data_IF_510695778496
#
_entry.id   IF_510695778496
#
_cell.length_a   1.000
_cell.length_b   1.000
_cell.length_c   1.000
_cell.angle_alpha   90.00
_cell.angle_beta   90.00
_cell.angle_gamma   90.00
#
_symmetry.space_group_name_H-M   'P 1'
#
loop_
_entity.id
_entity.type
_entity.pdbx_description
1 polymer ?
#
# COMPACT_ATOMS: atom_id res chain seq x y z
N UNK A 1 18.61 -12.92 -17.51
CA UNK A 1 18.01 -11.93 -15.66
C UNK A 1 18.64 -10.74 -15.44
N UNK A 2 17.61 -9.98 -14.93
CA UNK A 2 18.13 -8.54 -14.91
C UNK A 2 17.53 -8.36 -13.30
N UNK A 3 18.45 -7.23 -13.13
CA UNK A 3 18.75 -6.55 -11.68
C UNK A 3 17.69 -5.50 -11.69
N UNK A 4 17.09 -5.16 -10.85
CA UNK A 4 16.15 -3.53 -10.12
C UNK A 4 17.33 -2.51 -9.76
N UNK A 5 17.39 -1.80 -10.70
CA UNK A 5 18.13 -0.55 -10.20
C UNK A 5 17.56 0.89 -10.00
N UNK A 6 18.04 1.72 -9.29
CA UNK A 6 17.71 2.92 -8.42
C UNK A 6 16.77 3.77 -9.73
N UNK A 7 17.14 3.68 -11.37
CA UNK A 7 16.37 4.02 -12.48
C UNK A 7 15.25 3.82 -12.26
N UNK A 8 14.46 2.25 -11.76
CA UNK A 8 13.36 1.55 -12.04
C UNK A 8 12.79 2.06 -11.42
N UNK A 9 12.93 2.83 -10.04
CA UNK A 9 12.25 3.30 -8.63
C UNK A 9 11.76 4.97 -9.51
N UNK A 10 12.94 5.64 -10.00
CA UNK A 10 13.17 7.02 -10.38
C UNK A 10 12.27 7.60 -11.22
N UNK A 11 12.46 6.48 -12.28
CA UNK A 11 11.25 6.81 -13.34
C UNK A 11 9.93 6.81 -13.18
N UNK A 12 9.72 6.40 -12.12
CA UNK A 12 8.21 6.75 -11.30
C UNK A 12 8.12 8.27 -10.94
N UNK A 13 8.85 8.95 -10.27
CA UNK A 13 8.76 9.83 -9.63
C UNK A 13 9.49 11.06 -10.35
N UNK A 14 9.08 12.19 -10.41
CA UNK A 14 9.20 13.87 -11.14
C UNK A 14 10.80 14.35 -10.10
N UNK A 15 10.45 13.78 -8.71
CA UNK A 15 11.92 14.21 -7.66
C UNK A 15 12.72 13.26 -7.49
N UNK A 16 13.49 13.61 -7.09
CA UNK A 16 15.26 12.71 -6.66
C UNK A 16 14.77 11.98 -6.08
N UNK A 17 15.50 10.73 -5.89
CA UNK A 17 14.96 9.60 -5.06
C UNK A 17 16.23 9.87 -4.13
N UNK A 18 15.92 10.06 -2.62
CA UNK A 18 17.18 9.93 -1.38
C UNK A 18 18.70 9.32 -1.41
N UNK A 19 19.51 9.96 -1.84
CA UNK A 19 20.63 8.47 -1.90
C UNK A 19 20.47 7.36 -1.00
N UNK A 20 20.28 7.89 0.50
CA UNK A 20 19.47 6.28 0.98
C UNK A 20 19.14 5.30 0.39
N UNK A 21 18.22 5.91 0.05
CA UNK A 21 17.14 4.65 -0.80
C UNK A 21 18.11 4.24 -1.93
N UNK A 22 19.05 5.32 -3.09
CA UNK A 22 19.73 4.80 -3.91
C UNK A 22 20.55 3.64 -3.43
N UNK A 23 21.29 4.02 -2.35
CA UNK A 23 21.99 2.91 -1.78
C UNK A 23 21.59 1.33 -1.11
N UNK A 24 20.31 1.71 -0.32
CA UNK A 24 19.72 0.27 0.11
C UNK A 24 19.11 -0.71 -1.44
N UNK A 25 18.84 0.56 -2.33
CA UNK A 25 18.47 -0.30 -4.11
C UNK A 25 19.52 -1.07 -4.09
N UNK A 26 20.80 -0.42 -5.08
CA UNK A 26 22.11 -1.17 -5.16
C UNK A 26 22.61 -1.68 -4.54
N UNK A 27 22.29 -2.50 -3.11
CA UNK A 27 22.89 -3.20 -2.16
C UNK A 27 21.54 -4.76 -2.10
N UNK A 28 20.61 -4.28 -2.58
CA UNK A 28 19.53 -5.54 -2.60
C UNK A 28 19.53 -6.02 -3.65
N UNK A 29 19.80 -7.60 -3.74
CA UNK A 29 19.98 -8.07 -4.95
C UNK A 29 18.88 -8.85 -5.88
N UNK A 30 17.65 -7.62 -5.80
CA UNK A 30 16.17 -7.86 -6.71
C UNK A 30 16.22 -8.02 -8.17
N UNK A 31 16.61 -9.98 -8.29
CA UNK A 31 16.80 -10.21 -9.61
C UNK A 31 15.35 -11.40 -9.96
N UNK A 32 15.30 -10.38 -11.48
CA UNK A 32 14.03 -10.87 -12.28
C UNK A 32 14.34 -11.47 -13.73
N UNK A 33 13.09 -11.63 -13.96
CA UNK A 33 13.09 -11.93 -15.57
C UNK A 33 11.38 -11.96 -16.50
N UNK A 34 11.40 -11.44 -17.47
CA UNK A 34 10.08 -11.56 -17.69
C UNK A 34 9.57 -12.80 -18.03
N UNK A 35 8.59 -13.48 -18.02
CA UNK A 35 8.27 -14.86 -18.29
C UNK A 35 8.02 -14.94 -20.07
N UNK A 36 8.61 -16.23 -19.96
CA UNK A 36 8.44 -16.72 -21.93
C UNK A 36 7.53 -16.70 -22.17
N UNK A 37 7.17 -16.71 -23.32
CA UNK A 37 5.49 -17.06 -23.95
C UNK A 37 4.66 -18.08 -23.55
N UNK A 38 5.40 -18.77 -23.55
CA UNK A 38 4.92 -20.40 -23.07
C UNK A 38 4.68 -20.04 -21.12
N UNK A 39 5.53 -19.59 -20.17
CA UNK A 39 4.82 -19.20 -19.14
C UNK A 39 4.15 -18.19 -19.00
N UNK A 40 3.80 -16.87 -19.79
CA UNK A 40 2.72 -16.35 -19.91
C UNK A 40 1.56 -16.78 -20.01
N UNK A 41 1.39 -17.95 -21.30
CA UNK A 41 0.45 -18.38 -21.86
C UNK A 41 0.03 -19.11 -20.62
N UNK A 42 0.22 -19.92 -19.79
CA UNK A 42 -0.13 -20.76 -18.76
C UNK A 42 -0.36 -19.97 -17.51
N UNK A 43 0.27 -19.02 -17.15
CA UNK A 43 -0.32 -17.82 -16.53
C UNK A 43 -1.49 -16.90 -16.62
N UNK A 44 -1.55 -16.60 -18.23
CA UNK A 44 -3.16 -16.24 -18.59
C UNK A 44 -4.34 -17.48 -18.36
N UNK A 45 -4.03 -18.68 -19.29
CA UNK A 45 -4.99 -19.67 -18.49
C UNK A 45 -5.39 -19.73 -17.12
N UNK A 46 -4.13 -19.94 -16.00
CA UNK A 46 -4.36 -19.99 -14.63
C UNK A 46 -4.91 -18.52 -13.70
N UNK A 47 -5.07 -17.41 -14.59
CA UNK A 47 -5.57 -16.07 -14.12
C UNK A 47 -6.88 -16.11 -14.22
N UNK A 48 -7.43 -16.54 -15.62
CA UNK A 48 -8.64 -17.01 -16.30
C UNK A 48 -9.66 -18.11 -15.44
N UNK A 49 -8.80 -19.24 -14.83
CA UNK A 49 -9.35 -20.62 -14.52
C UNK A 49 -9.63 -19.57 -12.88
N UNK A 50 -8.98 -18.74 -12.20
CA UNK A 50 -8.49 -18.28 -11.04
C UNK A 50 -10.27 -17.20 -11.00
N UNK A 51 -10.13 -16.15 -12.19
CA UNK A 51 -11.85 -16.13 -12.67
C UNK A 51 -12.92 -16.69 -12.05
N UNK A 52 -12.78 -18.11 -13.17
CA UNK A 52 -14.17 -19.04 -12.99
C UNK A 52 -14.37 -19.42 -11.62
N UNK A 53 -13.32 -19.39 -10.26
CA UNK A 53 -13.71 -19.56 -9.31
C UNK A 53 -13.77 -18.97 -8.35
N UNK A 54 -14.69 -19.36 -7.41
CA UNK A 54 -15.50 -17.89 -6.03
C UNK A 54 -14.18 -17.53 -5.49
N UNK A 55 -14.37 -16.31 -5.62
CA UNK A 55 -13.34 -15.28 -4.68
C UNK A 55 -13.94 -14.57 -3.51
N UNK A 56 -13.37 -14.80 -2.43
CA UNK A 56 -13.73 -14.12 -1.09
C UNK A 56 -13.49 -12.60 -1.64
N UNK A 57 -14.78 -11.92 -1.48
CA UNK A 57 -14.90 -10.75 -1.38
C UNK A 57 -14.50 -9.70 -0.62
N UNK A 58 -13.91 -8.79 -0.40
CA UNK A 58 -13.49 -7.30 0.19
C UNK A 58 -14.79 -7.08 1.02
N UNK A 59 -15.11 -5.74 2.07
CA UNK A 59 -16.39 -5.40 2.54
C UNK A 59 -15.90 -5.84 4.48
N UNK A 60 -16.51 -5.26 4.94
CA UNK A 60 -16.84 -5.50 6.65
C UNK A 60 -16.82 -6.74 6.97
N UNK A 61 -17.32 -7.80 6.47
CA UNK A 61 -17.07 -9.23 6.43
C UNK A 61 -15.72 -9.57 6.72
N UNK A 62 -14.66 -8.76 6.52
CA UNK A 62 -13.29 -9.36 6.05
C UNK A 62 -12.38 -9.20 7.63
N UNK A 63 -13.12 -8.00 8.93
CA UNK A 63 -12.12 -7.88 9.81
C UNK A 63 -11.96 -9.46 10.71
N UNK A 64 -12.31 -10.09 10.44
CA UNK A 64 -11.75 -11.54 11.57
C UNK A 64 -10.64 -11.97 10.64
N UNK A 65 -10.74 -12.02 9.03
CA UNK A 65 -9.34 -12.82 8.37
C UNK A 65 -8.34 -11.97 9.09
N UNK A 66 -8.71 -10.24 8.62
CA UNK A 66 -7.38 -9.32 9.08
C UNK A 66 -7.03 -9.48 10.32
N UNK A 67 -7.89 -9.71 11.39
CA UNK A 67 -7.50 -9.96 12.96
C UNK A 67 -6.57 -11.13 13.06
N UNK A 68 -7.28 -12.45 12.51
CA UNK A 68 -6.51 -13.33 12.47
C UNK A 68 -4.94 -13.28 11.80
N UNK A 69 -4.62 -12.58 10.51
CA UNK A 69 -3.66 -12.34 9.95
C UNK A 69 -2.34 -11.42 10.78
N UNK A 70 -2.74 -10.50 11.75
CA UNK A 70 -2.22 -9.52 12.07
C UNK A 70 -2.02 -10.28 13.81
N UNK A 71 -2.33 -10.96 13.93
CA UNK A 71 -2.32 -11.92 15.55
C UNK A 71 -1.28 -12.96 14.94
N UNK A 72 -1.01 -13.67 14.27
CA UNK A 72 -0.06 -14.42 13.69
C UNK A 72 1.24 -13.68 13.36
N UNK A 73 1.47 -12.64 12.77
CA UNK A 73 2.84 -11.68 12.87
C UNK A 73 2.74 -10.97 14.52
N UNK A 74 2.06 -10.87 15.18
CA UNK A 74 1.98 -10.32 16.80
C UNK A 74 2.81 -11.76 17.54
N UNK A 75 2.60 -12.77 17.33
CA UNK A 75 2.65 -14.15 17.87
C UNK A 75 4.57 -14.39 17.04
N UNK A 76 4.68 -14.08 15.82
CA UNK A 76 6.44 -14.31 15.47
C UNK A 76 6.68 -13.65 16.15
N UNK A 77 6.33 -12.13 16.08
CA UNK A 77 6.93 -10.89 16.83
C UNK A 77 7.38 -11.10 18.06
N UNK A 78 6.52 -11.57 19.26
CA UNK A 78 7.12 -11.95 20.32
C UNK A 78 7.74 -12.82 20.62
N UNK A 79 7.73 -13.80 19.58
CA UNK A 79 9.12 -15.10 19.61
C UNK A 79 10.34 -14.41 19.35
N UNK A 80 10.44 -13.41 18.18
CA UNK A 80 11.77 -13.32 18.16
C UNK A 80 12.71 -11.84 17.99
N UNK A 81 11.09 -11.20 18.58
CA UNK A 81 11.71 -9.88 19.12
C UNK A 81 12.42 -9.19 17.75
N UNK A 82 12.23 -9.63 16.74
CA UNK A 82 12.81 -9.01 15.31
C UNK A 82 11.59 -8.32 14.02
N UNK A 83 11.62 -6.86 14.42
CA UNK A 83 10.58 -5.87 13.57
C UNK A 83 10.26 -6.55 12.17
N UNK A 84 11.23 -7.36 11.96
CA UNK A 84 10.99 -7.96 10.31
C UNK A 84 9.70 -8.99 10.68
N UNK A 85 9.03 -9.36 11.36
CA UNK A 85 8.39 -10.26 11.84
C UNK A 85 6.78 -10.04 11.39
N UNK A 86 7.22 -8.34 11.59
CA UNK A 86 5.26 -7.74 11.16
C UNK A 86 5.83 -7.46 9.66
N UNK A 87 6.52 -7.65 9.15
CA UNK A 87 6.43 -7.77 7.43
C UNK A 87 5.39 -8.92 6.77
N UNK A 88 4.05 -8.21 6.26
CA UNK A 88 3.21 -9.15 6.13
C UNK A 88 3.15 -10.52 5.30
N UNK A 89 2.65 -11.73 5.56
CA UNK A 89 3.01 -12.78 5.01
C UNK A 89 2.85 -13.00 3.61
N UNK A 90 2.01 -12.28 3.21
CA UNK A 90 1.45 -12.14 1.74
C UNK A 90 2.49 -11.53 1.19
N UNK A 91 3.30 -10.81 1.07
CA UNK A 91 4.10 -10.46 0.67
C UNK A 91 5.69 -11.61 0.38
N UNK A 92 5.60 -12.69 0.88
CA UNK A 92 6.43 -14.07 1.11
C UNK A 92 6.02 -14.92 -0.01
N UNK A 93 4.98 -14.71 -0.55
CA UNK A 93 3.77 -16.61 -1.12
C UNK A 93 4.05 -16.25 -2.69
N UNK A 94 4.84 -15.10 -3.37
CA UNK A 94 4.65 -15.28 -4.90
C UNK A 94 6.08 -14.89 -5.46
N UNK A 95 6.94 -15.61 -6.65
CA UNK A 95 8.00 -14.95 -7.16
C UNK A 95 6.95 -14.57 -8.82
N UNK A 96 6.20 -14.25 -8.77
CA UNK A 96 5.15 -14.00 -10.10
C UNK A 96 4.72 -12.87 -9.70
N UNK A 97 5.14 -11.59 -10.03
CA UNK A 97 4.65 -10.18 -10.04
C UNK A 97 4.46 -9.31 -11.62
N UNK A 98 4.41 -8.19 -11.22
CA UNK A 98 4.34 -6.92 -12.55
C UNK A 98 5.37 -6.00 -11.98
N UNK A 99 5.95 -5.81 -13.34
CA UNK A 99 6.90 -4.65 -13.33
C UNK A 99 7.09 -4.10 -14.81
N UNK A 100 6.73 -2.71 -14.72
CA UNK A 100 7.07 -2.23 -15.92
C UNK A 100 6.06 -2.81 -17.27
N UNK A 101 4.91 -2.63 -16.67
CA UNK A 101 3.73 -3.32 -17.73
C UNK A 101 4.05 -5.00 -18.62
N UNK A 102 4.94 -5.62 -17.62
CA UNK A 102 5.25 -7.26 -17.99
C UNK A 102 4.91 -8.06 -16.63
N UNK A 103 4.68 -9.40 -16.73
CA UNK A 103 4.56 -10.54 -15.80
C UNK A 103 6.14 -10.71 -16.29
N UNK A 104 6.76 -10.99 -14.43
CA UNK A 104 8.04 -11.46 -14.49
C UNK A 104 8.36 -12.46 -13.30
N UNK A 105 9.07 -13.35 -13.41
CA UNK A 105 9.24 -13.91 -12.15
C UNK A 105 10.73 -13.60 -11.74
N UNK A 106 10.68 -13.78 -10.34
CA UNK A 106 11.63 -13.16 -9.37
C UNK A 106 12.23 -14.49 -8.77
N UNK A 107 13.75 -14.02 -8.70
CA UNK A 107 14.09 -14.97 -7.90
C UNK A 107 15.31 -14.92 -6.76
N UNK A 108 15.01 -13.63 -6.04
CA UNK A 108 15.66 -13.12 -5.36
C UNK A 108 14.52 -13.32 -3.79
N UNK A 109 15.22 -13.68 -2.51
CA UNK A 109 14.24 -13.25 -1.64
C UNK A 109 13.36 -12.69 -1.36
N UNK A 110 12.20 -12.71 -0.42
CA UNK A 110 11.66 -11.29 -0.65
C UNK A 110 11.14 -10.27 -1.27
N UNK A 111 11.51 -10.90 -2.64
CA UNK A 111 11.39 -9.59 -3.61
C UNK A 111 10.76 -8.65 -3.78
N UNK A 112 9.29 -9.30 -3.72
CA UNK A 112 8.16 -8.30 -3.46
C UNK A 112 7.65 -7.26 -2.56
N UNK A 113 8.30 -7.51 -1.52
CA UNK A 113 8.38 -6.59 -0.20
C UNK A 113 9.33 -5.47 -0.34
N UNK A 114 10.59 -6.11 -0.50
CA UNK A 114 11.46 -4.83 -1.08
C UNK A 114 11.16 -4.11 -2.02
N UNK A 115 10.94 -4.64 -3.06
CA UNK A 115 10.42 -3.47 -4.54
C UNK A 115 9.05 -2.50 -4.24
N UNK A 116 8.32 -3.26 -3.21
CA UNK A 116 6.61 -2.15 -2.31
C UNK A 116 7.71 -1.23 -2.10
N UNK A 117 8.34 -1.77 -0.85
CA UNK A 117 8.49 -1.06 -0.11
C UNK A 117 9.54 0.39 -0.44
N UNK A 118 10.33 -0.02 -1.66
CA UNK A 118 11.07 1.20 -2.82
C UNK A 118 10.26 2.36 -3.00
N UNK A 119 9.05 2.15 -4.10
CA UNK A 119 8.24 2.62 -4.14
C UNK A 119 7.28 3.12 -3.54
N UNK A 120 6.97 2.73 -2.25
CA UNK A 120 6.27 3.52 -1.07
C UNK A 120 7.30 4.75 -0.12
N UNK A 121 8.85 4.28 -0.18
CA UNK A 121 9.44 4.90 0.55
C UNK A 121 10.04 6.14 -0.41
N UNK A 122 10.22 5.79 -1.61
CA UNK A 122 10.39 6.85 -2.90
C UNK A 122 9.88 8.23 -2.86
N UNK A 123 8.57 8.02 -2.47
CA UNK A 123 7.79 9.19 -2.11
C UNK A 123 7.41 9.51 -0.98
N UNK A 124 7.32 8.75 0.18
CA UNK A 124 6.84 8.87 1.37
C UNK A 124 7.99 9.84 1.87
N UNK A 125 9.28 10.08 1.71
CA UNK A 125 10.20 10.18 1.86
C UNK A 125 10.24 11.50 1.77
N UNK A 126 9.87 11.82 0.89
CA UNK A 126 9.90 13.47 -0.38
C UNK A 126 9.45 14.82 0.39
N UNK A 127 8.39 13.69 1.26
CA UNK A 127 7.06 14.87 1.67
C UNK A 127 7.09 14.44 3.24
N UNK A 128 7.69 13.73 3.92
CA UNK A 128 7.74 12.84 5.62
C UNK A 128 8.41 14.50 6.32
N UNK A 129 9.51 15.12 5.82
CA UNK A 129 10.10 16.14 6.13
C UNK A 129 9.21 17.03 6.32
N UNK A 130 8.39 17.21 5.72
CA UNK A 130 7.19 18.46 6.14
C UNK A 130 6.08 18.56 6.87
N UNK A 131 6.23 17.65 7.42
CA UNK A 131 5.27 17.42 8.51
C UNK A 131 5.57 16.49 9.79
N UNK A 132 5.12 16.96 11.16
CA UNK A 132 5.39 16.49 12.38
C UNK A 132 4.77 15.24 13.15
N UNK A 133 3.36 15.01 12.26
CA UNK A 133 2.73 14.09 12.15
C UNK A 133 2.86 13.22 10.93
N UNK A 134 2.71 12.08 11.11
CA UNK A 134 2.52 10.73 10.17
C UNK A 134 1.51 10.09 10.30
N UNK A 135 0.55 9.79 9.39
CA UNK A 135 -0.47 8.98 9.45
C UNK A 135 -0.60 7.83 8.91
N UNK A 136 -0.75 6.40 9.06
CA UNK A 136 -1.19 5.61 8.08
C UNK A 136 -2.22 4.95 8.44
N UNK A 137 -3.71 5.16 7.30
CA UNK A 137 -4.46 4.26 7.87
C UNK A 137 -5.03 2.87 6.81
N UNK A 138 -5.53 2.02 7.54
CA UNK A 138 -5.58 0.72 7.28
C UNK A 138 -3.72 -0.33 6.93
N UNK A 139 -3.17 0.19 8.19
CA UNK A 139 -1.78 -0.24 9.17
C UNK A 139 -0.99 -1.29 8.97
N UNK A 140 -2.13 -2.17 9.29
CA UNK A 140 -2.39 -3.11 9.45
C UNK A 140 -1.07 -3.63 10.45
N UNK A 141 0.07 -4.64 10.37
CA UNK A 141 1.23 -4.89 11.17
C UNK A 141 1.72 -3.36 11.72
N UNK A 142 1.96 -2.31 11.04
CA UNK A 142 2.58 -1.04 11.42
C UNK A 142 3.79 -1.25 10.92
N UNK A 143 4.38 -2.20 10.33
CA UNK A 143 5.69 -2.36 9.57
C UNK A 143 6.02 -1.11 8.40
N UNK A 144 5.34 -0.09 8.00
CA UNK A 144 5.48 0.84 7.28
C UNK A 144 6.06 1.96 8.37
N UNK A 145 5.27 2.04 9.50
CA UNK A 145 5.62 3.28 10.50
C UNK A 145 6.95 2.76 11.10
N UNK A 146 7.18 1.55 11.41
CA UNK A 146 8.87 0.99 11.82
C UNK A 146 9.79 1.48 11.16
N UNK A 147 9.79 0.79 9.32
CA UNK A 147 10.46 1.25 8.63
C UNK A 147 10.80 2.43 7.97
N UNK A 148 9.47 3.17 8.15
CA UNK A 148 9.80 4.99 7.99
C UNK A 148 10.01 5.85 9.12
N UNK A 149 9.83 5.47 10.26
CA UNK A 149 10.57 5.97 11.11
C UNK A 149 12.43 5.78 11.28
N UNK A 150 12.76 4.87 10.98
CA UNK A 150 14.20 4.74 10.49
C UNK A 150 15.04 5.62 9.97
N UNK A 151 14.19 6.37 8.73
CA UNK A 151 14.58 7.14 8.59
C UNK A 151 14.10 8.78 8.68
N UNK A 152 13.24 8.91 9.72
CA UNK A 152 12.40 10.37 10.18
C UNK A 152 12.51 9.85 11.66
N UNK A 153 13.72 9.69 12.88
CA UNK A 153 13.38 9.24 14.13
C UNK A 153 12.65 10.63 14.70
N UNK A 154 12.66 11.94 14.49
CA UNK A 154 12.38 13.00 15.05
C UNK A 154 10.83 12.93 14.65
N UNK A 155 10.41 12.44 13.53
CA UNK A 155 8.79 12.60 13.62
C UNK A 155 7.53 11.48 14.61
N UNK A 156 6.34 12.23 14.44
CA UNK A 156 5.93 11.08 14.97
C UNK A 156 4.77 10.73 14.47
N UNK A 157 4.62 9.24 14.50
CA UNK A 157 4.08 8.36 13.54
C UNK A 157 2.62 7.51 14.07
N UNK A 158 2.11 7.49 13.43
CA UNK A 158 0.47 6.71 13.88
C UNK A 158 -0.08 5.66 12.72
N UNK A 159 -0.64 4.61 13.42
CA UNK A 159 -1.29 3.85 12.44
C UNK A 159 -2.36 3.35 13.33
N UNK A 160 -3.49 3.83 12.63
CA UNK A 160 -4.87 3.48 12.33
C UNK A 160 -4.97 2.43 10.90
N UNK A 161 -5.95 1.01 12.46
CA UNK A 161 -6.52 -0.38 12.22
C UNK A 161 -7.55 -0.52 12.65
N UNK A 162 -8.85 -1.31 12.25
CA UNK A 162 -9.98 -1.65 12.49
C UNK A 162 -9.42 -2.91 13.67
N UNK A 163 -8.50 -3.57 13.18
CA UNK A 163 -8.01 -5.14 14.42
C UNK A 163 -7.03 -4.54 15.47
N UNK A 164 -7.60 -4.99 16.69
CA UNK A 164 -6.79 -5.16 17.83
C UNK A 164 -5.74 -5.83 17.64
N UNK A 165 -5.29 -6.74 17.17
CA UNK A 165 -4.01 -7.19 16.77
C UNK A 165 -3.30 -6.63 15.92
N UNK A 166 -3.65 -5.72 15.03
CA UNK A 166 -2.69 -4.16 14.79
C UNK A 166 -2.03 -3.51 15.86
N UNK A 167 -2.93 -2.56 16.42
CA UNK A 167 -2.90 -1.83 17.38
C UNK A 167 -1.67 -2.56 18.63
N UNK A 168 -1.65 -4.18 18.68
CA UNK A 168 -0.74 -4.81 19.30
C UNK A 168 0.46 -5.18 19.09
N UNK A 169 0.31 -5.19 17.91
CA UNK A 169 1.64 -5.06 17.05
C UNK A 169 2.48 -3.97 17.21
N UNK A 170 1.82 -3.23 16.85
CA UNK A 170 2.59 -1.76 16.77
C UNK A 170 3.05 -1.14 18.71
N UNK A 171 1.97 -1.73 20.12
CA UNK A 171 2.19 -1.58 20.68
C UNK A 171 3.68 -2.20 21.43
N UNK A 172 3.93 -3.80 21.29
CA UNK A 172 4.82 -4.54 21.30
C UNK A 172 6.42 -4.25 20.84
N UNK A 173 6.03 -4.25 19.50
CA UNK A 173 6.85 -3.52 18.40
C UNK A 173 7.75 -2.01 19.26
N UNK A 174 6.79 -1.59 19.72
CA UNK A 174 7.66 -0.25 20.29
C UNK A 174 7.82 -0.11 21.13
N UNK A 175 7.43 -0.95 21.93
CA UNK A 175 7.82 -1.29 23.79
C UNK A 175 9.50 -2.06 23.62
N UNK A 176 9.28 -2.68 22.73
CA UNK A 176 11.03 -3.72 22.25
C UNK A 176 11.89 -3.26 21.42
N UNK A 177 11.39 -1.88 20.47
CA UNK A 177 12.69 -0.72 20.07
C UNK A 177 13.07 0.10 20.82
N UNK A 178 12.11 0.09 21.92
CA UNK A 178 12.66 1.71 22.91
C UNK A 178 12.00 2.75 22.17
N UNK A 179 11.09 2.42 21.05
CA UNK A 179 10.12 4.15 20.51
C UNK A 179 9.12 4.69 21.12
N UNK A 180 9.48 6.00 20.95
CA UNK A 180 8.00 6.78 21.73
C UNK A 180 7.37 7.74 20.73
N UNK A 181 7.51 7.51 19.88
CA UNK A 181 6.81 8.32 18.41
C UNK A 181 5.76 7.45 17.68
N UNK A 182 5.72 5.91 17.94
CA UNK A 182 5.06 5.23 17.09
C UNK A 182 3.85 5.20 17.89
N UNK A 183 2.27 5.36 17.59
CA UNK A 183 1.24 4.90 18.42
C UNK A 183 0.26 4.09 17.29
N UNK A 184 -0.27 2.79 17.65
CA UNK A 184 -1.61 2.62 17.15
C UNK A 184 -2.92 3.14 17.60
N UNK A 185 -3.41 3.25 16.78
CA UNK A 185 -5.40 3.58 17.30
C UNK A 185 -6.22 2.87 16.65
N UNK A 186 -7.12 2.72 17.19
CA UNK A 186 -8.63 1.80 16.45
C UNK A 186 -9.20 3.18 15.30
N UNK A 187 -9.45 2.47 14.16
CA UNK A 187 -10.05 3.29 13.03
C UNK A 187 -10.55 2.50 11.75
N UNK A 188 -12.01 2.08 11.70
CA UNK A 188 -13.01 1.75 11.16
C UNK A 188 -13.27 3.02 9.86
N UNK A 189 -12.74 2.64 8.36
CA UNK A 189 -12.95 3.30 7.44
C UNK A 189 -14.39 3.34 7.47
N UNK A 190 -15.52 2.60 7.45
CA UNK A 190 -16.93 2.25 7.41
C UNK A 190 -17.46 3.44 8.45
N UNK A 191 -16.64 4.19 9.68
CA UNK A 191 -17.42 4.41 10.67
C UNK A 191 -16.38 5.23 11.01
N UNK A 192 -15.56 6.64 10.54
CA UNK A 192 -14.40 7.33 11.05
C UNK A 192 -14.70 7.50 12.58
N UNK A 193 -13.90 7.76 13.32
CA UNK A 193 -13.65 8.25 14.44
C UNK A 193 -13.35 9.52 14.15
N UNK A 194 -14.05 10.79 14.35
CA UNK A 194 -13.81 11.98 14.38
C UNK A 194 -12.88 12.78 15.23
N UNK A 195 -12.79 11.92 16.63
CA UNK A 195 -11.92 12.42 17.90
C UNK A 195 -10.27 12.47 17.23
N UNK A 196 -9.91 11.78 15.89
CA UNK A 196 -8.87 11.88 16.38
C UNK A 196 -8.62 12.79 15.21
N UNK A 197 -7.74 13.63 15.73
CA UNK A 197 -6.81 14.96 15.20
C UNK A 197 -5.65 14.44 13.75
N UNK A 198 -6.21 15.04 13.31
CA UNK A 198 -5.08 15.05 11.55
C UNK A 198 -4.62 16.12 10.85
N UNK A 199 -5.12 17.16 11.69
CA UNK A 199 -5.33 18.36 10.77
C UNK A 199 -4.20 18.83 10.85
N UNK A 200 -3.25 19.25 9.77
CA UNK A 200 -2.00 19.69 8.93
C UNK A 200 -0.91 18.64 9.02
N UNK A 201 -1.51 17.80 8.93
CA UNK A 201 -0.72 16.34 9.21
C UNK A 201 -0.36 15.64 7.56
N UNK A 202 0.76 14.86 7.56
CA UNK A 202 0.71 14.05 6.61
C UNK A 202 -0.05 12.54 6.71
N UNK A 203 -1.18 11.98 5.89
CA UNK A 203 -1.93 10.83 5.69
C UNK A 203 -1.43 10.43 4.66
N UNK A 204 -1.32 9.01 4.63
CA UNK A 204 -1.24 7.73 3.44
C UNK A 204 -2.05 6.84 3.82
N UNK A 205 -2.04 5.96 2.54
CA UNK A 205 -2.69 4.60 2.74
C UNK A 205 -2.07 3.52 1.80
N UNK A 206 -1.60 2.63 2.30
CA UNK A 206 -1.28 1.36 1.02
C UNK A 206 -1.92 -0.04 0.88
N UNK A 207 -2.13 0.01 -0.14
CA UNK A 207 -3.43 -1.49 -0.33
C UNK A 207 -4.16 -1.75 0.49
N UNK A 208 -4.58 -0.80 1.03
CA UNK A 208 -6.19 -1.26 2.37
C UNK A 208 -7.45 -0.27 2.00
N UNK A 209 -6.99 0.74 1.32
CA UNK A 209 -9.13 1.15 0.55
C UNK A 209 -9.75 0.26 -0.15
N UNK A 210 -8.60 -0.62 -0.85
CA UNK A 210 -9.28 -1.56 -1.63
C UNK A 210 -10.05 -3.01 -0.80
N UNK A 211 -9.65 -2.52 0.72
CA UNK A 211 -10.78 -3.71 1.25
C UNK A 211 -11.96 -3.39 1.75
N UNK A 212 -12.65 -1.82 1.41
CA UNK A 212 -14.08 -1.12 1.24
C UNK A 212 -14.52 -1.19 0.03
N UNK A 213 -13.81 -1.47 -1.08
CA UNK A 213 -14.94 -1.52 -2.39
C UNK A 213 -15.20 -0.13 -2.92
N UNK A 214 -16.97 -0.19 -3.09
CA UNK A 214 -17.25 1.35 -3.13
C UNK A 214 -17.41 2.58 -2.16
N UNK A 215 -17.51 1.75 -0.90
CA UNK A 215 -18.00 2.21 0.82
C UNK A 215 -17.07 3.42 0.91
N UNK A 216 -16.31 3.98 0.18
CA UNK A 216 -15.28 5.39 0.97
C UNK A 216 -15.93 6.46 1.20
N UNK A 217 -17.01 6.60 0.93
CA UNK A 217 -17.38 8.10 1.19
C UNK A 217 -17.74 8.62 2.40
N UNK A 218 -17.91 7.60 3.31
CA UNK A 218 -17.59 8.93 5.15
C UNK A 218 -16.10 9.06 5.02
N UNK A 219 -15.19 7.57 4.72
CA UNK A 219 -13.61 7.79 4.66
C UNK A 219 -13.25 9.28 3.50
N UNK A 220 -13.60 9.55 2.76
CA UNK A 220 -13.18 10.75 2.03
C UNK A 220 -13.57 12.18 2.92
N UNK A 221 -15.10 11.76 3.18
CA UNK A 221 -16.02 12.77 3.88
C UNK A 221 -14.93 13.27 5.44
N UNK A 222 -14.43 12.18 6.18
CA UNK A 222 -13.79 12.40 7.06
C UNK A 222 -12.59 13.09 6.67
N UNK A 223 -11.71 12.91 6.00
CA UNK A 223 -10.02 13.35 5.27
C UNK A 223 -10.71 14.69 5.14
N UNK A 224 -11.51 14.66 4.49
CA UNK A 224 -11.86 16.43 3.60
C UNK A 224 -12.21 17.52 5.22
N UNK A 225 -13.21 16.83 5.74
CA UNK A 225 -13.37 17.30 7.06
C UNK A 225 -12.45 17.86 8.14
N UNK A 226 -11.78 16.79 8.14
CA UNK A 226 -10.21 17.06 9.52
C UNK A 226 -8.95 17.72 8.90
N UNK A 227 -9.02 18.33 7.71
CA UNK A 227 -8.14 18.98 6.60
C UNK A 227 -6.96 18.28 6.96
N UNK A 228 -6.03 17.13 6.94
CA UNK A 228 -4.75 16.85 6.35
C UNK A 228 -3.56 18.22 5.78
N UNK A 229 -2.87 17.74 6.05
CA UNK A 229 -1.92 19.00 5.10
C UNK A 229 -1.77 18.11 3.93
N UNK A 230 -2.03 17.04 3.72
CA UNK A 230 -1.49 16.53 2.73
C UNK A 230 -2.13 14.58 2.76
N UNK A 231 -2.61 14.38 1.73
CA UNK A 231 -2.95 12.86 1.39
C UNK A 231 -2.43 12.32 0.19
N UNK A 232 -2.00 10.79 0.70
CA UNK A 232 -1.14 10.09 -0.68
C UNK A 232 -1.50 8.66 -0.25
N UNK A 233 -2.13 8.01 -1.05
CA UNK A 233 -2.68 6.89 -1.33
C UNK A 233 -1.83 5.94 -2.60
N UNK A 234 -1.14 5.11 -2.45
CA UNK A 234 -0.81 3.82 -3.40
C UNK A 234 -1.72 2.49 -3.18
N UNK A 235 -3.10 2.68 -4.03
CA UNK A 235 -3.79 1.71 -4.02
C UNK A 235 -3.96 0.91 -5.68
N UNK A 236 -4.78 0.30 -5.34
CA UNK A 236 -5.19 -0.41 -6.92
C UNK A 236 -6.36 0.91 -7.81
N UNK A 237 -6.38 1.26 -8.42
CA UNK A 237 -7.48 1.81 -9.22
C UNK A 237 -7.64 1.45 -9.96
N UNK A 238 -9.25 0.98 -10.60
CA UNK A 238 -9.70 0.45 -11.20
C UNK A 238 -9.84 1.35 -12.32
N UNK A 239 -10.09 3.13 -12.41
CA UNK A 239 -10.43 3.82 -13.43
C UNK A 239 -9.18 4.39 -14.13
N UNK A 240 -7.48 3.90 -13.79
CA UNK A 240 -6.75 4.44 -14.97
C UNK A 240 -6.25 2.92 -15.85
N UNK A 241 -7.43 1.64 -15.17
CA UNK A 241 -7.08 0.72 -15.82
C UNK A 241 -7.23 0.66 -17.90
N UNK A 242 -6.75 0.12 -18.61
CA UNK A 242 -7.53 0.10 -19.86
C UNK A 242 -8.53 -1.00 -19.94
N UNK A 243 -9.11 -1.05 -20.24
CA UNK A 243 -10.17 -2.62 -21.15
C UNK A 243 -9.98 -3.09 -21.87
N UNK A 244 -9.15 -2.09 -23.04
CA UNK A 244 -8.15 -2.91 -24.19
C UNK A 244 -6.60 -3.29 -23.87
N UNK A 245 -6.35 -3.27 -22.69
CA UNK A 245 -5.39 -4.16 -22.20
C UNK A 245 -5.54 -5.73 -21.49
N UNK A 246 -5.22 -6.34 -22.03
CA UNK A 246 -5.09 -8.30 -21.54
C UNK A 246 -5.17 -7.69 -20.33
N UNK A 247 -4.10 -7.35 -19.54
CA UNK A 247 -3.98 -7.31 -18.51
C UNK A 247 -4.34 -6.35 -17.45
N UNK A 248 -4.86 -5.23 -18.05
CA UNK A 248 -5.87 -4.62 -17.42
C UNK A 248 -7.14 -5.35 -17.43
N UNK A 249 -7.39 -5.31 -18.34
CA UNK A 249 -8.60 -6.49 -18.82
C UNK A 249 -8.84 -7.36 -17.64
N UNK A 250 -7.62 -8.38 -17.60
CA UNK A 250 -7.86 -9.66 -16.26
C UNK A 250 -7.78 -8.99 -15.00
N UNK A 251 -7.13 -7.43 -14.75
CA UNK A 251 -6.99 -7.25 -13.48
C UNK A 251 -8.82 -6.56 -13.46
N UNK A 252 -8.91 -5.86 -14.01
CA UNK A 252 -10.80 -4.95 -14.04
C UNK A 252 -11.58 -6.33 -13.57
N UNK A 253 -11.60 -7.54 -14.37
CA UNK A 253 -12.31 -8.45 -13.57
C UNK A 253 -12.01 -9.16 -12.07
N UNK A 254 -11.27 -9.20 -12.30
CA UNK A 254 -10.56 -9.38 -10.61
C UNK A 254 -11.22 -8.50 -9.35
N UNK A 255 -10.77 -6.94 -9.86
CA UNK A 255 -11.18 -6.40 -8.92
C UNK A 255 -12.75 -6.08 -8.83
N UNK A 256 -13.50 -6.51 -9.71
CA UNK A 256 -15.10 -6.63 -9.73
C UNK A 256 -15.29 -8.32 -9.04
N UNK A 257 -14.75 -9.03 -9.28
CA UNK A 257 -15.00 -10.57 -8.50
C UNK A 257 -14.56 -9.87 -7.07
N UNK A 258 -13.39 -9.37 -6.79
CA UNK A 258 -12.99 -9.02 -5.43
C UNK A 258 -14.14 -8.06 -4.67
N UNK A 259 -14.81 -7.37 -5.25
CA UNK A 259 -15.22 -6.20 -4.74
C UNK A 259 -14.52 -4.99 -4.07
N UNK A 260 -13.19 -4.76 -5.05
CA UNK A 260 -11.70 -3.99 -4.40
C UNK A 260 -12.37 -2.50 -5.05
N UNK A 261 -11.42 -1.46 -4.67
CA UNK A 261 -11.39 -0.40 -4.56
C UNK A 261 -12.33 0.44 -6.42
N UNK A 262 -13.39 0.86 -6.05
CA UNK A 262 -13.97 1.33 -7.45
C UNK A 262 -14.16 2.92 -7.08
N UNK A 263 -15.05 3.85 -8.23
CA UNK A 263 -15.05 5.57 -8.43
C UNK A 263 -13.91 6.32 -7.21
N UNK A 264 -13.20 5.45 -6.42
CA UNK A 264 -12.68 6.47 -5.45
C UNK A 264 -12.15 7.93 -6.14
N UNK A 265 -11.19 7.04 -7.78
CA UNK A 265 -10.57 8.50 -7.93
C UNK A 265 -12.04 9.72 -8.76
N UNK A 266 -12.54 8.72 -9.12
CA UNK A 266 -14.03 9.70 -9.91
C UNK A 266 -14.64 10.63 -8.45
N UNK A 267 -14.53 9.94 -6.87
CA UNK A 267 -15.05 10.57 -6.26
C UNK A 267 -14.20 11.69 -5.87
N UNK A 268 -12.90 11.53 -5.72
CA UNK A 268 -12.17 12.86 -5.58
C UNK A 268 -12.22 13.91 -6.59
N UNK A 269 -12.27 13.56 -7.70
CA UNK A 269 -12.52 14.50 -9.40
C UNK A 269 -13.54 14.96 -9.01
N UNK A 270 -14.98 14.50 -8.54
CA UNK A 270 -15.70 15.16 -8.11
C UNK A 270 -15.60 16.42 -6.82
N UNK A 271 -14.81 15.88 -5.30
CA UNK A 271 -14.91 16.76 -4.64
C UNK A 271 -13.93 18.25 -5.25
N UNK A 272 -13.20 17.72 -5.95
CA UNK A 272 -11.94 18.65 -6.76
C UNK A 272 -13.11 19.75 -7.52
N UNK A 273 -14.06 19.39 -8.69
CA UNK A 273 -14.72 20.29 -8.83
C UNK A 273 -15.72 20.84 -8.20
N UNK A 274 -16.05 20.34 -6.91
CA UNK A 274 -16.47 21.39 -5.60
C UNK A 274 -16.00 22.21 -5.23
N UNK A 275 -14.65 22.26 -5.37
CA UNK A 275 -13.57 23.13 -4.98
C UNK A 275 -13.28 22.89 -2.96
N UNK A 276 -13.56 21.75 -3.27
CA UNK A 276 -12.96 20.87 -1.64
C UNK A 276 -11.94 20.50 -1.27
N UNK A 277 -11.44 20.39 -2.78
CA UNK A 277 -9.62 19.34 -2.53
C UNK A 277 -9.15 20.06 -3.64
N UNK A 278 -7.78 19.49 -3.83
CA UNK A 278 -7.13 19.69 -5.11
C UNK A 278 -6.31 18.59 -5.01
N UNK A 279 -6.63 17.89 -6.30
CA UNK A 279 -5.52 16.93 -7.13
C UNK A 279 -4.43 17.10 -6.99
N UNK A 280 -3.06 16.75 -6.92
CA UNK A 280 -1.33 17.28 -7.32
C UNK A 280 -1.17 16.12 -8.56
N UNK A 281 -1.39 14.83 -8.44
CA UNK A 281 -0.82 13.84 -8.75
C UNK A 281 -1.47 12.53 -8.69
N UNK A 282 -1.95 12.25 -10.10
CA UNK A 282 -2.47 10.73 -10.29
C UNK A 282 -1.22 9.68 -11.30
N UNK A 283 -1.05 8.79 -10.70
CA UNK A 283 0.21 8.32 -11.24
C UNK A 283 0.32 6.54 -11.06
N UNK A 284 0.27 5.69 -12.39
CA UNK A 284 0.46 4.05 -11.91
C UNK A 284 1.85 4.09 -11.91
N UNK A 285 2.30 3.62 -11.09
CA UNK A 285 3.81 2.58 -10.79
C UNK A 285 4.28 2.01 -11.91
N UNK A 286 3.09 0.78 -12.55
CA UNK A 286 2.88 -0.34 -13.25
C UNK A 286 4.03 -1.31 -12.53
N UNK A 287 3.58 -1.08 -11.23
CA UNK A 287 4.13 -2.28 -9.85
C UNK A 287 3.10 -3.44 -9.80
N UNK A 288 3.14 -4.39 -9.41
CA UNK A 288 1.73 -5.03 -8.57
C UNK A 288 2.20 -6.39 -8.54
N UNK A 289 1.02 -6.96 -8.15
CA UNK A 289 1.36 -8.44 -7.02
C UNK A 289 1.08 -9.70 -8.74
N UNK A 290 0.99 -10.69 -8.74
CA UNK A 290 0.28 -11.54 -9.66
C UNK A 290 -0.87 -11.24 -9.48
N UNK A 291 -1.79 -10.86 -9.71
CA UNK A 291 -2.92 -10.81 -10.45
C UNK A 291 -3.48 -9.39 -10.68
N UNK A 292 -3.15 -8.48 -10.26
CA UNK A 292 -3.48 -7.01 -9.76
C UNK A 292 -1.68 -6.02 -10.00
N UNK A 293 -2.35 -4.56 -11.33
CA UNK A 293 -1.20 -3.43 -10.87
C UNK A 293 -1.83 -3.27 -9.39
N UNK A 294 -1.28 -3.06 -8.19
CA UNK A 294 -1.59 -2.87 -7.55
C UNK A 294 -1.27 -1.70 -6.62
N UNK A 295 -0.83 -0.46 -7.28
CA UNK A 295 -0.30 0.73 -7.16
C UNK A 295 -0.39 2.27 -8.17
N UNK A 296 -1.49 2.63 -7.81
CA UNK A 296 -1.55 4.10 -8.65
C UNK A 296 -0.99 5.15 -6.96
N UNK A 297 -0.60 5.78 -7.68
CA UNK A 297 -0.33 6.91 -6.61
C UNK A 297 -1.44 7.82 -7.09
N UNK A 298 -2.13 8.23 -5.55
CA UNK A 298 -2.94 9.88 -5.42
C UNK A 298 -2.40 10.96 -4.43
N UNK A 299 -2.13 12.14 -5.23
CA UNK A 299 -2.04 12.80 -4.07
C UNK A 299 -2.54 14.20 -4.01
N UNK A 300 -3.28 14.36 -3.07
CA UNK A 300 -4.15 15.55 -2.72
C UNK A 300 -4.54 15.98 -1.57
N UNK A 301 -4.91 17.59 -0.96
CA UNK A 301 -5.05 18.05 -0.52
C UNK A 301 -6.34 18.72 0.05
N UNK A 302 -6.76 18.80 1.22
CA UNK A 302 -8.02 19.60 1.48
C UNK A 302 -7.60 21.09 1.18
N UNK A 303 -8.56 22.37 0.36
CA UNK A 303 -8.88 23.50 0.09
C UNK A 303 -9.39 24.59 2.07
#
# INVERSE_FOLDING_TARGET
MFKVIPQDIQSRYSHQISPLLISKINNCELLYEPLSPAELHSYIVNYINILSSDLVKAGEGRISHWESGWKENLEEFKKSLNPESLIPKYHKKNNIARLNKQIIKSYSKDFDYHLHSFFVDALLLEHIPNYDKVFEFGCGTGYHLFRLNNYSPSKSFYGGDWSVASQNNISECSKAIGSHNIKGFNFNYFEPDYSIDIKDSLVYTVASLEQIGEKHDKVLEYFVNSKPGLCIHFEPIHEVLDPENLLDYLTIQYFNKRNYLKNYLTSLRKLESEGKIRILDTRRLYYGSKFIEGHTVIIWKPV
#
